data_IF_531740799199
#
_entry.id   IF_531740799199
#
_cell.length_a   1.000
_cell.length_b   1.000
_cell.length_c   1.000
_cell.angle_alpha   90.00
_cell.angle_beta   90.00
_cell.angle_gamma   90.00
#
_symmetry.space_group_name_H-M   'P 1'
#
loop_
_entity.id
_entity.type
_entity.pdbx_description
1 polymer ?
#
# COMPACT_ATOMS: atom_id res chain seq x y z
N UNK A 1 -47.14 -16.21 17.72
CA UNK A 1 -46.92 -15.98 18.70
C UNK A 1 -46.75 -14.26 17.92
N UNK A 2 -47.49 -13.20 18.22
CA UNK A 2 -47.90 -11.90 18.11
C UNK A 2 -47.21 -11.49 19.43
N UNK A 3 -45.57 -10.49 19.45
CA UNK A 3 -45.15 -9.82 19.94
C UNK A 3 -46.10 -8.56 19.84
N UNK A 4 -46.44 -7.61 21.07
CA UNK A 4 -47.54 -6.22 20.70
C UNK A 4 -46.30 -5.42 21.47
N UNK A 5 -45.82 -4.10 20.63
CA UNK A 5 -45.14 -3.31 20.72
C UNK A 5 -45.86 -2.26 21.35
N UNK A 6 -45.67 -2.13 22.34
CA UNK A 6 -46.26 -0.80 23.77
C UNK A 6 -45.98 0.29 23.50
N UNK A 7 -46.15 1.04 22.93
CA UNK A 7 -46.13 2.60 22.25
C UNK A 7 -46.64 3.00 23.58
N UNK A 8 -45.26 3.58 23.91
CA UNK A 8 -45.25 5.15 25.05
C UNK A 8 -45.49 6.10 24.58
N UNK A 9 -46.46 6.89 24.67
CA UNK A 9 -46.52 7.77 24.10
C UNK A 9 -46.67 9.04 25.63
N UNK A 10 -45.68 9.80 25.32
CA UNK A 10 -44.94 10.72 26.17
C UNK A 10 -45.99 12.19 26.65
N UNK A 11 -47.09 12.17 27.08
CA UNK A 11 -47.92 13.76 26.91
C UNK A 11 -47.18 14.46 27.62
N UNK A 12 -46.39 15.36 26.68
CA UNK A 12 -45.61 16.53 27.33
C UNK A 12 -46.93 17.82 27.63
N UNK A 13 -47.01 17.98 28.81
CA UNK A 13 -47.97 18.81 29.20
C UNK A 13 -47.33 20.32 28.88
N UNK A 14 -48.00 21.12 27.93
CA UNK A 14 -47.45 22.28 27.42
C UNK A 14 -48.11 23.43 28.27
N UNK A 15 -47.72 23.96 29.17
CA UNK A 15 -48.46 25.31 29.84
C UNK A 15 -47.65 25.67 30.84
N UNK A 16 -46.41 25.56 31.15
CA UNK A 16 -45.68 26.20 32.16
C UNK A 16 -44.11 26.49 32.35
N UNK A 17 -44.00 26.88 30.96
CA UNK A 17 -41.97 26.93 30.28
C UNK A 17 -41.99 28.47 30.27
N UNK A 18 -42.63 29.33 29.45
CA UNK A 18 -42.24 30.68 29.65
C UNK A 18 -41.88 31.45 30.06
N UNK A 19 -41.91 31.44 31.42
CA UNK A 19 -41.86 32.23 32.67
C UNK A 19 -40.38 31.77 33.38
N UNK A 20 -39.53 30.73 33.57
CA UNK A 20 -38.71 30.42 33.59
C UNK A 20 -37.06 30.65 32.58
N UNK A 21 -37.46 30.46 31.57
CA UNK A 21 -36.71 30.91 30.57
C UNK A 21 -36.66 32.77 30.51
N UNK A 22 -37.50 33.48 31.27
CA UNK A 22 -37.25 35.25 31.26
C UNK A 22 -36.91 35.30 31.99
N UNK A 23 -36.89 34.64 33.26
CA UNK A 23 -35.88 35.00 34.55
C UNK A 23 -34.77 34.72 34.24
N UNK A 24 -33.76 33.70 33.40
CA UNK A 24 -32.58 33.34 33.80
C UNK A 24 -32.09 34.56 32.52
N UNK A 25 -32.14 35.18 31.81
CA UNK A 25 -32.05 35.82 30.90
C UNK A 25 -31.58 37.91 31.47
N UNK A 26 -32.49 38.16 33.00
CA UNK A 26 -31.61 39.30 33.46
C UNK A 26 -30.95 39.18 34.64
N UNK A 27 -30.19 37.85 34.56
CA UNK A 27 -28.97 37.72 35.80
C UNK A 27 -27.33 37.92 35.03
N UNK A 28 -27.74 37.78 33.73
CA UNK A 28 -26.75 37.76 32.86
C UNK A 28 -25.34 39.09 32.47
N UNK A 29 -25.78 40.63 33.41
CA UNK A 29 -25.14 41.29 32.84
C UNK A 29 -24.19 42.19 33.31
N UNK A 30 -23.41 41.48 34.53
CA UNK A 30 -22.95 42.55 35.34
C UNK A 30 -21.31 41.76 35.58
N UNK A 31 -20.67 41.03 34.48
CA UNK A 31 -19.23 40.60 34.65
C UNK A 31 -18.78 40.72 33.68
N UNK A 32 -18.46 42.54 33.32
CA UNK A 32 -17.26 42.83 32.19
C UNK A 32 -15.81 42.82 33.55
N UNK A 33 -14.78 42.73 33.03
CA UNK A 33 -13.43 42.79 32.69
C UNK A 33 -12.27 41.42 33.54
N UNK A 34 -12.75 40.43 33.40
CA UNK A 34 -12.00 39.36 33.32
C UNK A 34 -12.60 37.95 32.97
N UNK A 35 -11.82 37.36 32.10
CA UNK A 35 -12.25 36.17 31.08
C UNK A 35 -12.36 35.38 32.21
N UNK A 36 -13.75 34.95 32.29
CA UNK A 36 -14.32 33.64 33.29
C UNK A 36 -13.90 32.50 32.26
N UNK A 37 -14.36 31.70 33.51
CA UNK A 37 -13.68 30.15 33.27
C UNK A 37 -14.46 29.38 31.73
N UNK A 38 -15.45 30.37 31.69
CA UNK A 38 -16.19 29.90 30.29
C UNK A 38 -16.01 30.49 29.43
N UNK A 39 -15.18 31.61 29.24
CA UNK A 39 -14.41 31.63 27.71
C UNK A 39 -12.78 31.07 28.29
N UNK A 40 -12.31 30.47 29.18
CA UNK A 40 -11.13 29.75 29.09
C UNK A 40 -11.65 28.18 28.80
N UNK A 41 -12.78 27.51 28.65
CA UNK A 41 -13.59 26.57 28.22
C UNK A 41 -13.51 25.88 27.18
N UNK A 42 -13.67 27.54 26.66
CA UNK A 42 -14.29 27.60 24.88
C UNK A 42 -12.88 27.62 23.88
N UNK A 43 -11.73 28.11 24.04
CA UNK A 43 -10.70 28.57 24.02
C UNK A 43 -9.96 27.00 23.53
N UNK A 44 -10.16 26.70 25.33
CA UNK A 44 -9.61 25.12 24.96
C UNK A 44 -10.48 24.03 23.80
N UNK A 45 -11.76 24.56 23.63
CA UNK A 45 -12.22 23.21 22.64
C UNK A 45 -12.10 23.82 21.88
N UNK A 46 -12.12 25.17 21.23
CA UNK A 46 -11.55 25.50 19.60
C UNK A 46 -9.93 24.85 19.36
N UNK A 47 -9.02 25.13 20.37
CA UNK A 47 -8.15 24.31 20.26
C UNK A 47 -7.82 22.79 19.93
N UNK A 48 -8.58 21.89 20.87
CA UNK A 48 -9.22 21.51 20.84
C UNK A 48 -9.74 20.69 19.47
N UNK A 49 -10.44 21.17 19.12
CA UNK A 49 -11.18 21.38 17.38
C UNK A 49 -10.45 21.11 16.36
N UNK A 50 -9.40 22.32 16.09
CA UNK A 50 -8.45 22.03 15.49
C UNK A 50 -7.62 21.57 15.42
N UNK A 51 -7.18 21.22 16.58
CA UNK A 51 -5.85 20.52 16.46
C UNK A 51 -6.30 18.84 16.07
N UNK A 52 -7.97 18.73 16.33
CA UNK A 52 -8.43 17.30 16.28
C UNK A 52 -9.03 17.62 14.86
N UNK A 53 -9.06 18.35 13.88
CA UNK A 53 -9.20 18.60 12.53
C UNK A 53 -7.80 18.63 11.81
N UNK A 54 -7.01 18.97 12.14
CA UNK A 54 -5.72 19.11 11.65
C UNK A 54 -4.78 17.09 11.63
N UNK A 55 -5.15 16.50 12.88
CA UNK A 55 -5.28 15.39 13.24
C UNK A 55 -5.48 14.48 11.83
N UNK A 56 -6.91 14.63 11.97
CA UNK A 56 -7.59 14.12 11.08
C UNK A 56 -7.21 14.38 9.91
N UNK A 57 -6.95 15.42 9.23
CA UNK A 57 -6.10 15.78 7.65
C UNK A 57 -4.85 15.02 7.89
N UNK A 58 -4.26 15.20 8.37
CA UNK A 58 -2.89 14.13 8.42
C UNK A 58 -3.08 13.11 8.28
N UNK A 59 -3.88 12.39 9.06
CA UNK A 59 -4.01 11.14 8.80
C UNK A 59 -4.78 10.37 7.25
N UNK A 60 -5.51 10.99 6.86
CA UNK A 60 -5.67 11.27 5.38
C UNK A 60 -5.30 11.90 4.55
N UNK A 61 -4.25 12.14 4.50
CA UNK A 61 -3.21 12.37 3.60
C UNK A 61 -1.98 11.26 3.53
N UNK A 62 -1.66 10.96 5.06
CA UNK A 62 -0.73 9.60 5.66
C UNK A 62 -1.35 8.36 4.79
N UNK A 63 -2.78 7.93 4.29
CA UNK A 63 -3.86 7.08 4.13
C UNK A 63 -3.75 7.24 2.13
N UNK A 64 -3.68 8.29 1.97
CA UNK A 64 -3.53 8.83 0.62
C UNK A 64 -2.38 8.50 -0.09
N UNK A 65 -1.19 8.58 0.44
CA UNK A 65 0.07 8.62 0.20
C UNK A 65 0.55 7.11 0.45
N UNK A 66 -0.02 6.23 1.40
CA UNK A 66 0.17 5.06 1.39
C UNK A 66 -0.36 3.73 0.74
N UNK A 67 -1.90 4.27 0.14
CA UNK A 67 -2.62 3.64 -0.80
C UNK A 67 -1.64 3.81 -2.36
N UNK A 68 -1.52 5.15 -2.50
CA UNK A 68 -0.40 5.38 -3.87
C UNK A 68 1.00 4.75 -3.97
N UNK A 69 1.57 4.76 -2.87
CA UNK A 69 2.90 3.78 -3.12
C UNK A 69 2.77 2.07 -2.77
N UNK A 70 0.97 1.81 -2.50
CA UNK A 70 1.20 0.77 -2.54
C UNK A 70 0.67 0.15 -4.22
N UNK A 71 -0.52 1.17 -4.58
CA UNK A 71 -0.67 0.47 -5.83
C UNK A 71 0.71 0.81 -7.43
N UNK A 72 1.74 1.94 -6.34
CA UNK A 72 2.50 1.57 -7.51
C UNK A 72 3.58 0.42 -7.43
N UNK A 73 3.84 -0.15 -6.06
CA UNK A 73 4.48 -1.67 -5.98
C UNK A 73 3.91 -2.42 -6.31
N UNK A 74 2.35 -2.40 -6.32
CA UNK A 74 1.34 -3.33 -7.51
C UNK A 74 1.40 -3.43 -8.72
N UNK A 75 1.88 -2.55 -9.26
CA UNK A 75 2.08 -2.44 -10.37
C UNK A 75 3.55 -2.65 -10.97
N UNK A 76 4.09 -2.43 -10.42
CA UNK A 76 5.44 -2.82 -10.67
C UNK A 76 5.80 -4.09 -10.39
N UNK A 77 4.99 -5.24 -9.75
CA UNK A 77 4.97 -6.38 -9.48
C UNK A 77 4.48 -7.31 -10.42
N UNK A 78 3.11 -6.58 -10.94
CA UNK A 78 2.90 -7.05 -12.40
C UNK A 78 3.90 -7.10 -13.51
N UNK A 79 4.69 -5.60 -14.09
CA UNK A 79 5.22 -5.66 -15.11
C UNK A 79 6.67 -6.81 -15.00
N UNK A 80 7.00 -6.69 -13.59
CA UNK A 80 8.33 -7.88 -13.37
C UNK A 80 7.71 -9.12 -13.58
N UNK A 81 6.64 -9.55 -13.33
CA UNK A 81 5.77 -10.49 -13.59
C UNK A 81 5.72 -10.92 -15.16
N UNK A 82 5.44 -10.06 -15.74
CA UNK A 82 5.18 -9.85 -17.15
C UNK A 82 6.54 -10.46 -18.28
N UNK A 83 7.50 -9.85 -17.54
CA UNK A 83 8.47 -9.45 -18.09
C UNK A 83 9.48 -11.06 -17.53
N UNK A 84 9.05 -11.59 -16.60
CA UNK A 84 9.84 -12.73 -15.97
C UNK A 84 9.21 -13.82 -17.16
N UNK A 85 8.02 -14.08 -17.48
CA UNK A 85 7.25 -14.76 -17.96
C UNK A 85 7.78 -14.55 -19.73
N UNK A 86 7.57 -13.25 -20.12
CA UNK A 86 8.39 -13.66 -21.57
C UNK A 86 9.88 -13.73 -21.73
N UNK A 87 10.53 -13.42 -20.25
CA UNK A 87 12.25 -14.01 -20.67
C UNK A 87 12.37 -15.42 -20.69
N UNK A 88 11.03 -16.28 -19.78
CA UNK A 88 11.02 -17.52 -19.81
C UNK A 88 10.84 -18.05 -21.08
N UNK A 89 9.76 -17.40 -21.87
CA UNK A 89 9.18 -18.32 -22.95
C UNK A 89 10.39 -17.78 -24.09
N UNK A 90 10.96 -16.62 -24.36
CA UNK A 90 11.91 -16.57 -25.39
C UNK A 90 13.30 -17.59 -25.10
N UNK A 91 13.63 -17.69 -23.60
CA UNK A 91 14.42 -18.85 -23.54
C UNK A 91 14.02 -20.32 -23.89
N UNK A 92 12.46 -20.63 -23.38
CA UNK A 92 12.23 -22.19 -23.91
C UNK A 92 12.21 -22.39 -25.42
N UNK A 93 11.82 -21.27 -26.36
CA UNK A 93 11.62 -21.21 -27.45
C UNK A 93 12.99 -21.34 -28.34
N UNK A 94 14.68 -21.04 -27.95
CA UNK A 94 15.24 -21.17 -28.45
C UNK A 94 15.74 -22.81 -28.28
N UNK A 95 16.34 -23.32 -29.09
CA UNK A 95 16.89 -24.75 -29.80
C UNK A 95 18.37 -24.25 -28.78
N UNK A 96 18.72 -25.61 -27.86
CA UNK A 96 19.98 -25.60 -27.19
C UNK A 96 19.89 -25.11 -25.61
N UNK A 97 18.50 -24.39 -25.31
CA UNK A 97 17.98 -23.86 -24.01
C UNK A 97 16.80 -24.91 -23.49
N UNK A 98 16.70 -25.79 -23.85
CA UNK A 98 15.74 -26.61 -23.73
C UNK A 98 15.85 -27.79 -22.26
N UNK A 99 17.07 -27.91 -22.40
CA UNK A 99 18.13 -28.56 -21.69
C UNK A 99 18.62 -28.35 -20.71
N UNK A 100 18.54 -26.82 -20.24
CA UNK A 100 19.33 -26.35 -19.59
C UNK A 100 18.38 -25.58 -18.10
N UNK A 101 18.62 -25.95 -16.82
CA UNK A 101 17.61 -24.84 -16.04
C UNK A 101 18.21 -23.78 -15.50
N UNK A 102 17.21 -22.94 -15.99
CA UNK A 102 17.46 -21.47 -16.03
C UNK A 102 16.30 -21.10 -15.13
N UNK A 103 16.49 -20.11 -13.72
CA UNK A 103 15.86 -19.32 -13.59
C UNK A 103 15.75 -18.40 -13.55
N UNK A 104 14.42 -17.28 -13.73
CA UNK A 104 14.61 -16.22 -13.90
C UNK A 104 13.79 -15.49 -12.67
N UNK A 105 14.51 -14.27 -12.55
CA UNK A 105 13.68 -13.14 -11.34
C UNK A 105 14.07 -11.63 -11.72
N UNK A 106 12.81 -11.35 -11.85
CA UNK A 106 12.90 -9.57 -12.48
C UNK A 106 12.28 -8.91 -11.32
N UNK A 107 13.20 -7.38 -11.13
CA UNK A 107 13.23 -6.61 -10.06
C UNK A 107 12.77 -5.25 -10.40
N UNK A 108 12.04 -4.49 -10.67
CA UNK A 108 12.03 -3.32 -10.95
C UNK A 108 12.50 -3.20 -12.71
N UNK A 109 12.37 -4.15 -13.21
CA UNK A 109 12.66 -4.23 -14.91
C UNK A 109 14.61 -4.73 -14.73
N UNK A 110 14.73 -5.19 -13.79
CA UNK A 110 15.90 -5.76 -13.50
C UNK A 110 15.97 -7.28 -13.38
N UNK A 111 16.66 -8.15 -14.17
CA UNK A 111 16.08 -9.39 -14.78
C UNK A 111 17.84 -9.88 -13.86
N UNK A 112 17.39 -11.09 -13.28
CA UNK A 112 18.80 -11.70 -12.84
C UNK A 112 18.62 -13.18 -13.23
N UNK A 113 19.24 -13.88 -13.87
CA UNK A 113 19.34 -15.17 -14.53
C UNK A 113 20.34 -15.78 -13.76
N UNK A 114 20.38 -17.11 -13.28
CA UNK A 114 20.38 -18.20 -12.62
C UNK A 114 20.20 -19.66 -12.57
N UNK A 115 21.31 -20.20 -12.84
CA UNK A 115 21.44 -21.92 -13.01
C UNK A 115 22.34 -21.96 -13.96
N UNK A 116 22.19 -23.58 -14.59
CA UNK A 116 23.75 -23.88 -15.07
C UNK A 116 23.29 -23.78 -16.77
N UNK A 117 24.32 -23.70 -17.53
CA UNK A 117 23.96 -23.54 -19.17
C UNK A 117 26.00 -24.63 -19.45
N UNK A 118 25.51 -25.26 -20.74
CA UNK A 118 26.51 -26.46 -20.82
C UNK A 118 28.08 -25.76 -21.81
N UNK A 119 27.53 -24.42 -22.11
CA UNK A 119 28.81 -23.58 -22.28
C UNK A 119 28.39 -21.79 -22.02
N UNK A 120 29.69 -21.09 -22.43
CA UNK A 120 29.55 -20.05 -22.20
C UNK A 120 28.48 -19.21 -23.36
N UNK A 121 29.15 -19.87 -24.06
CA UNK A 121 27.76 -19.14 -25.61
C UNK A 121 26.59 -19.49 -25.35
N UNK A 122 25.95 -20.24 -24.69
CA UNK A 122 24.55 -20.54 -23.99
C UNK A 122 24.25 -19.31 -22.88
N UNK A 123 25.24 -18.93 -21.87
CA UNK A 123 25.14 -17.93 -21.22
C UNK A 123 24.75 -16.80 -21.96
N UNK A 124 25.87 -16.53 -22.83
CA UNK A 124 25.55 -15.07 -23.63
C UNK A 124 24.07 -15.27 -24.22
N UNK A 125 23.62 -16.02 -25.26
CA UNK A 125 22.89 -16.13 -25.79
C UNK A 125 21.82 -16.15 -25.02
N UNK A 126 21.51 -16.53 -23.70
CA UNK A 126 20.47 -16.33 -22.39
C UNK A 126 20.72 -14.68 -21.89
N UNK A 127 21.42 -13.77 -21.94
CA UNK A 127 21.56 -12.87 -21.67
C UNK A 127 20.96 -12.06 -23.00
N UNK A 128 21.21 -12.15 -23.98
CA UNK A 128 21.02 -11.34 -25.46
C UNK A 128 19.47 -11.66 -25.48
N UNK A 129 18.76 -12.96 -25.02
CA UNK A 129 17.25 -12.62 -25.14
C UNK A 129 16.69 -12.33 -23.94
N UNK A 130 17.11 -12.13 -23.00
CA UNK A 130 16.67 -11.12 -21.75
C UNK A 130 16.74 -9.75 -22.31
N UNK A 131 17.44 -9.69 -22.79
CA UNK A 131 17.93 -7.98 -22.92
C UNK A 131 17.07 -7.48 -23.94
N UNK A 132 17.22 -8.36 -24.98
CA UNK A 132 15.62 -7.73 -26.04
C UNK A 132 14.46 -8.20 -25.16
N UNK A 133 13.61 -8.38 -24.65
CA UNK A 133 12.38 -8.19 -24.24
C UNK A 133 12.00 -6.69 -23.48
N UNK A 134 11.18 -6.43 -23.97
CA UNK A 134 10.37 -4.83 -23.71
C UNK A 134 10.21 -4.83 -22.47
N UNK A 135 11.02 -3.82 -21.28
CA UNK A 135 10.79 -3.56 -20.29
C UNK A 135 11.90 -3.83 -19.42
N UNK A 136 12.80 -4.91 -20.06
CA UNK A 136 13.91 -4.99 -19.01
C UNK A 136 15.12 -4.17 -19.43
N UNK A 137 16.01 -3.44 -18.22
CA UNK A 137 16.50 -2.21 -17.81
C UNK A 137 17.87 -2.62 -17.97
N UNK A 138 18.31 -3.46 -17.02
CA UNK A 138 19.61 -4.25 -16.89
C UNK A 138 19.43 -6.16 -16.68
N UNK A 139 20.53 -6.41 -17.39
CA UNK A 139 20.20 -8.24 -16.84
C UNK A 139 21.61 -8.81 -16.19
N UNK A 140 21.04 -9.02 -15.13
CA UNK A 140 22.31 -9.63 -14.54
C UNK A 140 22.18 -11.05 -14.91
N UNK A 141 23.82 -11.63 -15.21
CA UNK A 141 23.75 -13.16 -15.42
C UNK A 141 24.86 -14.00 -14.93
N UNK A 142 24.30 -14.49 -13.84
CA UNK A 142 24.93 -15.76 -12.72
C UNK A 142 25.02 -16.79 -13.58
N UNK A 143 24.65 -17.57 -14.67
CA UNK A 143 24.89 -18.91 -15.18
C UNK A 143 26.12 -19.34 -14.71
N UNK A 144 26.04 -20.52 -14.50
CA UNK A 144 26.96 -21.04 -14.39
C UNK A 144 27.29 -22.10 -15.28
N UNK A 145 28.71 -21.97 -16.26
CA UNK A 145 28.99 -22.89 -16.90
C UNK A 145 28.99 -24.27 -16.59
N UNK A 146 28.64 -25.12 -16.83
CA UNK A 146 28.70 -26.75 -16.40
C UNK A 146 29.46 -27.49 -17.27
N UNK A 147 30.59 -27.55 -18.11
CA UNK A 147 30.89 -28.67 -19.08
C UNK A 147 31.07 -30.33 -18.63
N UNK A 148 30.56 -30.84 -19.29
CA UNK A 148 30.29 -32.35 -18.98
C UNK A 148 32.12 -33.13 -18.90
N UNK A 149 33.01 -32.12 -19.29
CA UNK A 149 34.21 -33.03 -18.87
C UNK A 149 34.24 -33.04 -17.48
N UNK A 150 34.04 -32.16 -16.35
CA UNK A 150 33.25 -32.00 -14.75
C UNK A 150 33.04 -32.71 -13.98
N UNK A 151 31.77 -33.48 -14.64
CA UNK A 151 31.04 -34.53 -14.18
C UNK A 151 32.00 -35.58 -13.90
N UNK A 152 33.07 -35.85 -14.76
CA UNK A 152 33.71 -37.61 -14.26
C UNK A 152 34.64 -37.26 -13.25
N UNK A 153 35.45 -36.07 -12.60
CA UNK A 153 36.09 -36.16 -12.05
C UNK A 153 36.17 -36.32 -10.05
N UNK A 154 34.86 -36.77 -9.73
CA UNK A 154 34.84 -37.36 -8.10
C UNK A 154 34.22 -38.27 -8.38
N UNK A 155 34.72 -39.67 -8.80
CA UNK A 155 33.98 -40.81 -8.32
C UNK A 155 35.70 -41.56 -8.40
N UNK A 156 36.57 -41.59 -7.11
CA UNK A 156 37.25 -42.26 -6.55
C UNK A 156 37.27 -42.50 -5.17
#
# INVERSE_FOLDING_TARGET
MRRTHKEHTMKITRHTTPYLLAALLMLGLSACDKPGPAQEAGRKLDEAAEKATEAVKQSVDDADDAAERQKEKASTAMEDTEITAKVKTALMQREGMKSVTISVKTRRGLVTLTGSVASQAQADVAQQLAQAVKGVHEVDNLLVVVSPANASGNAR
#
